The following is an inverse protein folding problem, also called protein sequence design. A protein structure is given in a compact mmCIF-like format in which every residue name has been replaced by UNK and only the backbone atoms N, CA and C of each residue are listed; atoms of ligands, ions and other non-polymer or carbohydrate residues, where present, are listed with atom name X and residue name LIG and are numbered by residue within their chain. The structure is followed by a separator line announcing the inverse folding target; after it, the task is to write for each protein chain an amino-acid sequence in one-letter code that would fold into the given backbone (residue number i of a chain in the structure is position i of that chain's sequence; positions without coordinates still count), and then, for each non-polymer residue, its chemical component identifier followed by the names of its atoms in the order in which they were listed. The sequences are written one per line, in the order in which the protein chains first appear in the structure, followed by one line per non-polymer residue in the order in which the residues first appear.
data_IF_647730534630
#
_entry.id   IF_647730534630
#
_cell.length_a   1.000
_cell.length_b   1.000
_cell.length_c   1.000
_cell.angle_alpha   90.00
_cell.angle_beta   90.00
_cell.angle_gamma   90.00
#
_symmetry.space_group_name_H-M   'P 1'
#
loop_
_entity.id
_entity.type
_entity.pdbx_description
1 polymer ?
#
# COMPACT_ATOMS: atom_id res chain seq x y z
N UNK A 1 -15.31 15.63 -16.18
CA UNK A 1 -14.93 15.51 -14.64
C UNK A 1 -14.44 14.24 -14.60
N UNK A 2 -12.76 13.57 -14.66
CA UNK A 2 -12.61 12.37 -14.62
C UNK A 2 -12.25 12.09 -12.99
N UNK A 3 -13.72 11.62 -12.41
CA UNK A 3 -13.51 10.86 -11.57
C UNK A 3 -12.69 9.02 -11.10
N UNK A 4 -11.24 9.38 -10.74
CA UNK A 4 -10.66 8.18 -9.73
C UNK A 4 -10.80 8.49 -8.42
N UNK A 5 -11.10 6.78 -7.52
CA UNK A 5 -10.67 6.86 -6.38
C UNK A 5 -9.92 8.13 -5.58
N UNK A 6 -8.55 8.50 -6.26
CA UNK A 6 -7.59 9.14 -5.45
C UNK A 6 -8.28 10.32 -5.98
N UNK A 7 -8.89 10.88 -7.72
CA UNK A 7 -8.67 12.07 -7.48
C UNK A 7 -10.22 12.54 -6.72
N UNK A 8 -10.87 11.58 -6.40
CA UNK A 8 -12.36 11.95 -5.28
C UNK A 8 -11.48 11.91 -3.69
N UNK A 9 -10.54 11.36 -3.43
CA UNK A 9 -10.00 11.35 -1.83
C UNK A 9 -8.98 12.86 -1.47
N UNK A 10 -8.33 13.12 -2.90
CA UNK A 10 -7.66 13.90 -2.99
C UNK A 10 -8.55 15.46 -2.71
N UNK A 11 -9.63 15.58 -3.42
CA UNK A 11 -10.83 16.66 -3.25
C UNK A 11 -11.36 16.65 -1.81
N UNK A 12 -11.44 15.68 -1.21
CA UNK A 12 -12.12 15.29 0.22
C UNK A 12 -11.64 15.89 0.97
N UNK A 13 -9.87 15.36 0.55
CA UNK A 13 -8.70 16.31 1.74
C UNK A 13 -8.76 17.81 1.19
N UNK A 14 -8.61 17.87 0.40
CA UNK A 14 -8.73 20.01 0.14
C UNK A 14 -10.11 20.55 0.54
N UNK A 15 -11.37 19.52 0.68
CA UNK A 15 -12.33 20.59 1.61
C UNK A 15 -12.45 20.31 2.86
N UNK A 16 -11.76 19.53 3.64
CA UNK A 16 -12.20 19.01 4.86
C UNK A 16 -11.03 18.64 5.69
N UNK A 17 -9.87 19.35 5.15
CA UNK A 17 -8.29 18.70 5.76
C UNK A 17 -8.46 18.27 6.84
N UNK A 18 -8.81 18.63 8.17
CA UNK A 18 -8.42 18.56 9.17
C UNK A 18 -9.85 17.67 9.94
N UNK A 19 -10.56 17.00 9.34
CA UNK A 19 -12.02 16.10 9.65
C UNK A 19 -10.85 14.86 9.61
N UNK A 20 -11.68 13.73 10.85
CA UNK A 20 -11.57 12.50 10.59
C UNK A 20 -11.39 12.09 9.39
N UNK A 21 -10.79 11.03 8.80
CA UNK A 21 -10.64 10.47 7.60
C UNK A 21 -10.48 9.44 8.26
N UNK A 22 -9.29 8.52 9.48
CA UNK A 22 -9.22 7.25 8.86
C UNK A 22 -9.44 7.09 10.88
N UNK A 23 -10.04 6.03 11.50
CA UNK A 23 -10.45 5.27 12.59
C UNK A 23 -9.66 3.88 13.12
N UNK A 24 -8.55 3.65 14.22
CA UNK A 24 -8.29 2.77 13.95
C UNK A 24 -7.68 2.68 15.59
N UNK A 25 -8.79 1.86 16.84
CA UNK A 25 -8.52 1.88 18.20
C UNK A 25 -8.40 3.26 18.43
N UNK A 26 -7.24 3.59 18.99
CA UNK A 26 -6.63 5.37 19.33
C UNK A 26 -6.06 5.91 18.18
N UNK A 27 -5.56 5.37 17.46
CA UNK A 27 -5.17 6.15 16.23
C UNK A 27 -6.08 6.61 15.32
N UNK A 28 -6.18 7.54 15.01
CA UNK A 28 -6.94 8.89 14.13
C UNK A 28 -6.33 9.38 13.61
N UNK A 29 -6.38 9.52 11.97
CA UNK A 29 -6.06 10.44 10.85
C UNK A 29 -7.15 11.80 10.12
N UNK A 30 -6.50 12.57 10.43
CA UNK A 30 -7.53 13.43 9.27
C UNK A 30 -7.04 13.03 7.92
N UNK A 31 -7.74 13.99 7.23
CA UNK A 31 -8.18 13.71 5.76
C UNK A 31 -6.89 13.93 5.25
N UNK A 32 -5.68 15.09 5.72
CA UNK A 32 -4.10 16.07 5.67
C UNK A 32 -3.59 14.58 5.52
N UNK A 33 -3.67 13.89 6.87
CA UNK A 33 -2.64 13.31 7.32
C UNK A 33 -2.89 11.78 6.47
N UNK A 34 -3.69 11.49 6.13
CA UNK A 34 -4.60 10.44 5.29
C UNK A 34 -3.67 10.83 3.53
N UNK A 35 -3.77 11.52 2.99
CA UNK A 35 -3.64 11.74 2.00
C UNK A 35 -2.06 12.49 1.63
N UNK A 36 -1.42 12.82 2.85
CA UNK A 36 0.27 13.23 2.78
C UNK A 36 0.88 11.63 3.04
N UNK A 37 0.51 10.84 3.98
CA UNK A 37 0.95 9.59 4.14
C UNK A 37 0.71 8.84 2.80
N UNK A 38 -0.24 8.52 2.31
CA UNK A 38 -0.28 7.77 0.90
C UNK A 38 0.39 8.61 -0.03
N UNK A 39 0.64 9.96 -0.30
CA UNK A 39 1.65 10.57 -1.36
C UNK A 39 3.37 10.26 -0.78
N UNK A 40 3.50 10.30 -0.16
CA UNK A 40 4.75 9.11 0.46
C UNK A 40 5.13 7.79 -0.10
N UNK A 41 4.31 7.24 0.37
CA UNK A 41 4.08 6.28 0.32
C UNK A 41 4.55 5.71 -1.66
N UNK A 42 3.17 6.31 -2.54
CA UNK A 42 3.58 6.78 -3.49
C UNK A 42 4.59 6.99 -4.37
N UNK A 43 5.06 7.77 -3.61
CA UNK A 43 6.87 8.38 -4.23
C UNK A 43 7.91 6.76 -3.92
N UNK A 44 7.97 6.21 -2.65
CA UNK A 44 8.32 4.95 -2.87
C UNK A 44 8.30 4.09 -4.08
N UNK A 45 7.00 3.53 -4.20
CA UNK A 45 6.30 2.74 -5.26
C UNK A 45 7.30 3.13 -6.36
N UNK A 46 6.71 4.49 -7.24
CA UNK A 46 7.93 4.76 -7.91
C UNK A 46 8.93 4.56 -8.39
N UNK A 47 9.83 5.26 -7.04
CA UNK A 47 11.34 4.94 -6.98
C UNK A 47 11.42 3.36 -7.15
N UNK A 48 10.74 2.69 -7.05
CA UNK A 48 11.04 0.92 -6.99
C UNK A 48 10.66 0.68 -8.14
N UNK A 49 10.12 1.49 -9.10
CA UNK A 49 9.88 1.09 -10.69
C UNK A 49 8.39 0.76 -11.19
N UNK A 50 7.48 1.03 -9.66
CA UNK A 50 6.13 0.83 -9.79
C UNK A 50 5.33 1.95 -11.13
N UNK A 51 4.06 2.03 -11.38
CA UNK A 51 3.66 2.69 -12.29
C UNK A 51 2.64 2.76 -12.36
N UNK A 52 1.73 3.34 -13.40
CA UNK A 52 0.29 2.90 -14.12
C UNK A 52 -0.31 1.31 -14.63
N UNK A 53 -1.04 1.00 -13.99
CA UNK A 53 -1.35 -0.88 -13.85
C UNK A 53 -0.58 -1.13 -13.30
N UNK A 54 0.40 -1.32 -12.07
CA UNK A 54 1.30 -1.59 -11.38
C UNK A 54 -0.06 -2.37 -10.34
N UNK A 55 0.62 -3.80 -10.26
CA UNK A 55 -0.56 -4.46 -9.14
C UNK A 55 0.60 -4.98 -7.80
N UNK A 56 -0.31 -4.51 -6.61
CA UNK A 56 0.22 -4.23 -5.58
C UNK A 56 -0.49 -5.44 -4.41
N UNK A 57 0.19 -6.16 -3.74
CA UNK A 57 -0.94 -6.94 -3.08
C UNK A 57 -0.46 -6.33 -1.32
N UNK A 58 -1.24 -6.19 -0.76
CA UNK A 58 -1.85 -5.67 0.60
C UNK A 58 -2.38 -6.91 1.46
N UNK A 59 -1.08 -7.57 2.14
CA UNK A 59 -1.42 -8.45 2.92
C UNK A 59 -1.51 -8.10 4.64
N UNK A 60 -2.37 -6.99 4.75
CA UNK A 60 -2.68 -6.84 6.02
C UNK A 60 -3.99 -7.36 6.89
N UNK A 61 -3.95 -6.54 8.27
CA UNK A 61 -5.04 -6.79 8.61
C UNK A 61 -5.99 -4.87 8.70
N UNK A 62 -7.31 -5.04 9.02
CA UNK A 62 -7.64 -3.89 8.89
C UNK A 62 -6.74 -3.08 9.77
N UNK A 63 -6.58 -2.13 9.38
CA UNK A 63 -5.60 -0.86 9.96
C UNK A 63 -5.52 0.30 9.47
N UNK A 64 -4.89 1.41 9.62
CA UNK A 64 -4.95 2.64 9.64
C UNK A 64 -3.85 2.47 7.63
N UNK A 65 -3.07 1.63 8.06
CA UNK A 65 -1.86 1.27 6.86
C UNK A 65 -2.46 0.91 5.58
N UNK A 66 -3.54 -0.09 6.00
CA UNK A 66 -4.32 -0.80 4.69
C UNK A 66 -4.71 0.65 3.74
N UNK A 67 -5.62 1.20 4.37
CA UNK A 67 -5.97 2.34 3.28
C UNK A 67 -5.04 3.04 2.78
N UNK A 68 -3.93 2.95 3.54
CA UNK A 68 -3.15 4.29 3.27
C UNK A 68 -2.33 3.80 2.03
N UNK A 69 -2.22 2.37 2.25
CA UNK A 69 -1.07 1.59 1.03
C UNK A 69 -2.73 1.67 0.10
N UNK A 70 -3.77 1.40 -0.22
CA UNK A 70 -4.28 1.30 -0.69
C UNK A 70 -4.92 2.77 -1.42
N UNK A 71 -4.70 3.94 -1.09
CA UNK A 71 -4.82 4.86 -1.78
C UNK A 71 -3.62 5.73 -2.03
N UNK A 72 -2.32 5.10 -2.03
CA UNK A 72 -1.19 5.36 -2.71
C UNK A 72 -0.87 4.87 -3.94
N UNK A 73 -1.56 2.90 -3.93
CA UNK A 73 -1.66 2.48 -5.12
C UNK A 73 -2.50 3.33 -6.14
N UNK A 74 -3.55 3.52 -5.35
CA UNK A 74 -4.58 4.33 -6.42
C UNK A 74 -3.60 6.01 -7.30
N UNK A 75 -2.87 6.64 -6.49
CA UNK A 75 -2.37 7.49 -6.52
C UNK A 75 -1.21 7.43 -7.53
N UNK A 76 -0.74 6.47 -8.08
CA UNK A 76 -0.17 6.01 -8.84
C UNK A 76 -0.91 5.33 -10.31
N UNK A 77 -1.78 5.33 -9.86
CA UNK A 77 -2.98 4.92 -11.20
C UNK A 77 -2.54 3.24 -11.12
N UNK A 78 -2.26 2.97 -9.95
CA UNK A 78 -2.20 1.07 -9.61
C UNK A 78 -3.36 0.87 -9.75
N UNK A 79 -3.29 -1.08 -9.15
CA UNK A 79 -4.74 -1.89 -8.47
C UNK A 79 -3.65 -2.35 -7.56
N UNK A 80 -4.35 -1.84 -6.62
CA UNK A 80 -4.62 -2.84 -5.09
C UNK A 80 -5.07 -4.49 -5.02
N UNK A 81 -4.41 -5.38 -5.03
CA UNK A 81 -4.69 -6.82 -4.72
C UNK A 81 -4.97 -7.06 -3.27
N UNK A 82 -6.28 -7.33 -2.90
CA UNK A 82 -6.60 -7.34 -1.25
C UNK A 82 -6.17 -9.16 -1.51
N UNK A 83 -5.26 -9.66 -0.42
CA UNK A 83 -4.56 -10.94 0.01
C UNK A 83 -5.35 -10.93 1.51
N UNK A 84 -6.04 -12.27 1.87
CA UNK A 84 -6.79 -12.79 2.42
C UNK A 84 -5.64 -13.08 3.75
N UNK A 85 -5.73 -12.45 5.06
CA UNK A 85 -4.39 -12.39 6.11
C UNK A 85 -4.00 -13.95 6.35
N UNK A 86 -5.24 -14.81 6.20
CA UNK A 86 -5.76 -16.18 6.60
C UNK A 86 -4.67 -17.51 5.78
N UNK A 87 -4.37 -17.12 4.53
CA UNK A 87 -3.23 -17.58 3.72
C UNK A 87 -1.56 -17.84 4.28
N UNK A 88 -1.71 -18.83 3.64
CA UNK A 88 -0.16 -19.84 3.97
C UNK A 88 0.71 -19.43 3.07
N UNK A 89 1.68 -19.76 2.89
CA UNK A 89 2.75 -19.81 1.81
C UNK A 89 2.43 -20.09 0.32
N UNK A 90 1.86 -21.52 0.22
CA UNK A 90 1.19 -22.18 -1.08
C UNK A 90 0.35 -20.97 -1.39
N UNK A 91 -0.70 -20.93 -0.77
CA UNK A 91 -1.84 -20.09 -1.66
C UNK A 91 -1.50 -18.67 -1.63
N UNK A 92 -0.27 -18.23 -0.61
CA UNK A 92 0.10 -16.74 -0.93
C UNK A 92 1.21 -16.84 -2.17
N UNK A 93 2.18 -17.27 -2.25
CA UNK A 93 2.71 -17.71 -3.44
C UNK A 93 1.52 -17.71 -4.78
N UNK A 94 1.14 -18.41 -4.91
CA UNK A 94 -0.19 -18.51 -6.10
C UNK A 94 -0.77 -17.17 -6.44
N UNK A 95 -1.31 -16.88 -5.35
CA UNK A 95 -1.97 -15.39 -5.51
C UNK A 95 -1.07 -14.49 -6.17
N UNK A 96 -0.11 -14.08 -5.55
CA UNK A 96 1.02 -13.02 -5.89
C UNK A 96 1.33 -13.35 -7.54
N UNK A 97 2.12 -14.73 -7.52
CA UNK A 97 2.39 -15.31 -9.28
C UNK A 97 1.33 -14.55 -10.43
N UNK A 98 -0.27 -15.24 -10.04
CA UNK A 98 -1.14 -15.30 -10.89
C UNK A 98 -2.04 -13.56 -10.73
N UNK A 99 -1.90 -12.82 -9.79
CA UNK A 99 -2.21 -11.14 -9.91
C UNK A 99 -0.92 -10.63 -10.49
N UNK A 100 -0.05 -11.21 -10.78
CA UNK A 100 1.44 -10.33 -11.41
C UNK A 100 1.47 -9.41 -10.15
N UNK A 101 1.76 -9.64 -9.20
CA UNK A 101 2.07 -8.47 -7.93
C UNK A 101 3.37 -8.17 -8.48
N UNK A 102 3.56 -7.00 -8.21
CA UNK A 102 5.14 -6.13 -8.01
C UNK A 102 5.85 -5.58 -7.03
N UNK A 103 4.51 -5.48 -6.10
CA UNK A 103 4.67 -5.09 -4.40
C UNK A 103 3.78 -5.57 -3.28
N UNK A 104 4.61 -5.76 -2.32
CA UNK A 104 3.69 -6.65 -1.50
C UNK A 104 3.76 -5.77 0.11
N UNK A 105 2.79 -5.20 0.41
CA UNK A 105 2.97 -4.64 1.94
C UNK A 105 2.22 -5.90 2.80
N UNK A 106 3.08 -6.09 3.93
CA UNK A 106 2.77 -7.26 4.95
C UNK A 106 3.34 -6.56 6.17
N UNK A 107 2.22 -7.22 7.12
CA UNK A 107 2.46 -7.47 8.74
C UNK A 107 3.51 -8.11 9.02
N UNK A 108 4.44 -7.68 10.31
CA UNK A 108 5.49 -8.15 10.89
C UNK A 108 4.88 -9.55 11.05
N UNK A 109 4.02 -9.56 11.86
CA UNK A 109 3.75 -10.95 12.21
C UNK A 109 3.57 -11.88 11.41
N UNK A 110 3.64 -11.53 9.76
CA UNK A 110 3.68 -12.52 8.69
C UNK A 110 5.08 -12.85 8.58
N UNK A 111 6.14 -12.00 8.63
CA UNK A 111 7.37 -11.74 8.37
C UNK A 111 8.19 -13.57 7.75
N UNK A 112 7.56 -14.27 8.79
CA UNK A 112 8.17 -15.27 8.50
C UNK A 112 7.89 -15.90 7.11
N UNK A 113 6.40 -16.19 6.80
CA UNK A 113 6.02 -16.50 5.63
C UNK A 113 6.31 -16.09 4.41
N UNK A 114 6.85 -14.52 4.54
CA UNK A 114 7.26 -13.29 3.52
C UNK A 114 8.62 -14.30 3.07
N UNK A 115 9.47 -14.71 3.80
CA UNK A 115 10.91 -15.07 4.15
C UNK A 115 11.09 -16.06 3.51
N UNK A 116 10.54 -17.37 3.47
CA UNK A 116 10.30 -18.49 2.93
C UNK A 116 9.86 -18.76 1.68
N UNK A 117 8.79 -17.69 1.32
CA UNK A 117 8.18 -17.55 -0.23
C UNK A 117 9.16 -16.62 -1.14
N UNK A 118 9.80 -15.70 -0.89
CA UNK A 118 10.34 -13.84 -1.13
C UNK A 118 11.17 -14.83 -2.11
N UNK A 119 11.96 -15.69 -1.73
CA UNK A 119 12.93 -15.94 -3.27
C UNK A 119 12.67 -17.18 -4.48
N UNK A 120 11.28 -17.44 -4.27
CA UNK A 120 10.70 -17.77 -5.26
C UNK A 120 9.84 -16.66 -6.40
N UNK A 121 9.99 -15.52 -5.86
CA UNK A 121 8.86 -14.36 -6.43
C UNK A 121 9.78 -13.22 -7.10
N UNK A 122 10.78 -13.48 -7.83
CA UNK A 122 12.03 -12.55 -8.33
C UNK A 122 10.75 -11.23 -8.74
N UNK A 123 9.90 -11.23 -9.57
CA UNK A 123 9.09 -10.08 -9.72
C UNK A 123 8.88 -9.56 -9.10
N UNK A 124 8.59 -9.50 -7.56
CA UNK A 124 8.02 -8.37 -6.27
C UNK A 124 9.20 -7.35 -6.38
N UNK A 125 9.28 -6.59 -6.74
CA UNK A 125 9.78 -5.34 -7.21
C UNK A 125 10.40 -4.34 -5.69
N UNK A 126 9.40 -4.44 -4.62
CA UNK A 126 9.10 -3.67 -3.08
C UNK A 126 8.87 -4.84 -2.49
N UNK A 127 8.81 -4.99 -0.99
CA UNK A 127 8.34 -5.50 0.32
C UNK A 127 8.42 -4.62 1.15
N UNK A 128 7.04 -4.10 1.86
CA UNK A 128 6.85 -3.25 2.49
C UNK A 128 6.77 -4.16 3.61
N UNK A 129 6.99 -3.67 5.09
CA UNK A 129 6.79 -4.40 6.32
C UNK A 129 6.25 -2.97 7.25
N UNK A 130 4.95 -3.89 7.41
CA UNK A 130 4.44 -3.05 8.66
C UNK A 130 4.72 -3.72 10.03
N UNK A 131 5.26 -2.53 10.93
CA UNK A 131 4.90 -3.26 12.37
C UNK A 131 3.59 -3.20 12.93
N UNK A 132 3.24 -4.22 13.63
CA UNK A 132 2.06 -4.18 13.85
C UNK A 132 2.24 -4.99 15.82
N UNK A 133 3.61 -4.46 15.69
CA UNK A 133 4.40 -4.62 17.58
C UNK A 133 3.62 -6.55 17.76
N UNK A 134 3.68 -7.37 16.81
CA UNK A 134 3.67 -8.57 17.23
C UNK A 134 5.51 -9.09 17.29
N UNK A 135 6.21 -8.80 16.65
CA UNK A 135 7.55 -9.59 16.44
C UNK A 135 8.44 -8.16 16.36
N UNK A 136 9.93 -8.60 16.51
CA UNK A 136 10.78 -7.57 15.89
C UNK A 136 11.03 -7.48 14.26
N UNK A 137 10.92 -6.09 13.71
CA UNK A 137 10.95 -5.82 12.56
C UNK A 137 12.15 -6.91 11.98
N UNK A 138 11.75 -7.73 10.81
CA UNK A 138 12.79 -7.92 9.91
C UNK A 138 13.23 -7.62 9.25
N UNK A 139 14.77 -8.03 8.51
CA UNK A 139 15.27 -7.20 7.44
C UNK A 139 14.90 -7.63 6.20
N UNK A 140 13.55 -8.32 6.03
CA UNK A 140 13.21 -8.41 4.90
C UNK A 140 12.92 -7.91 3.64
N UNK A 141 12.15 -6.41 4.21
CA UNK A 141 11.50 -5.49 3.95
C UNK A 141 11.43 -3.92 3.87
N UNK A 142 11.55 -2.89 3.32
CA UNK A 142 11.29 -1.76 3.54
C UNK A 142 10.45 -1.69 4.59
N UNK A 143 10.60 -1.13 6.21
CA UNK A 143 9.97 -0.69 6.82
C UNK A 143 9.22 0.58 6.79
N UNK A 144 7.71 -0.06 6.53
CA UNK A 144 6.81 1.33 6.47
C UNK A 144 7.02 2.65 6.85
N UNK A 145 7.43 2.21 8.49
CA UNK A 145 7.57 4.08 8.72
C UNK A 145 8.51 4.79 8.44
N UNK A 146 10.20 3.71 8.04
CA UNK A 146 10.60 5.01 7.39
C UNK A 146 10.60 5.33 6.36
N UNK A 147 9.95 4.70 5.07
CA UNK A 147 8.89 5.44 4.03
C UNK A 147 8.83 6.49 4.19
N UNK A 148 7.54 6.58 5.51
CA UNK A 148 6.82 7.88 6.18
C UNK A 148 7.64 9.42 6.14
N UNK A 149 8.91 8.54 6.83
CA UNK A 149 9.71 9.53 7.40
C UNK A 149 10.94 10.81 6.77
N UNK A 150 10.76 9.70 5.55
CA UNK A 150 11.93 10.07 4.82
C UNK A 150 11.67 10.12 3.40
N UNK A 151 10.51 10.22 3.44
CA UNK A 151 9.78 10.28 1.12
C UNK A 151 9.35 11.86 1.68
N UNK A 152 9.64 12.66 0.03
CA UNK A 152 8.60 13.64 -0.08
C UNK A 152 7.65 13.06 -0.63
N UNK A 153 6.22 13.74 -0.36
CA UNK A 153 5.07 13.86 -1.51
C UNK A 153 4.99 13.89 -2.51
N UNK A 154 4.44 12.64 -3.46
CA UNK A 154 4.19 12.86 -5.09
C UNK A 154 3.62 14.04 -5.15
N UNK A 155 3.47 14.66 -6.43
CA UNK A 155 2.70 15.75 -6.81
C UNK A 155 1.33 14.78 -7.25
N UNK A 156 0.29 15.65 -7.62
CA UNK A 156 -0.73 14.87 -7.72
C UNK A 156 -0.41 14.76 -9.66
N UNK A 157 -1.02 13.54 -10.21
CA UNK A 157 -0.87 13.66 -11.68
C UNK A 157 -2.39 13.20 -12.26
N UNK A 158 -2.86 13.37 -13.36
CA UNK A 158 -4.10 13.22 -14.32
C UNK A 158 -4.07 11.63 -13.91
N UNK A 159 -4.86 10.85 -13.65
CA UNK A 159 -5.86 9.82 -13.61
C UNK A 159 -6.41 9.23 -15.19
N UNK A 160 -6.14 8.13 -15.40
CA UNK A 160 -7.52 7.47 -16.71
C UNK A 160 -8.40 6.68 -15.73
N UNK A 161 -9.90 7.57 -15.67
CA UNK A 161 -10.79 7.01 -14.96
C UNK A 161 -11.24 5.68 -15.09
N UNK A 162 -10.70 5.15 -16.49
CA UNK A 162 -11.19 3.55 -16.87
C UNK A 162 -9.94 2.29 -15.87
N UNK A 163 -9.19 2.82 -15.52
CA UNK A 163 -8.04 1.92 -14.65
C UNK A 163 -8.53 0.81 -14.29
N UNK A 164 -8.10 -0.39 -13.96
CA UNK A 164 -8.98 -1.68 -13.08
C UNK A 164 -8.07 -0.72 -11.61
N UNK A 165 -9.47 -0.61 -10.78
CA UNK A 165 -9.34 -0.38 -9.55
C UNK A 165 -9.16 -1.54 -8.27
N UNK A 166 -9.56 -2.39 -8.60
CA UNK A 166 -9.15 -3.60 -7.67
C UNK A 166 -9.23 -4.87 -8.42
N UNK A 167 -8.60 -6.06 -7.84
CA UNK A 167 -8.40 -7.87 -8.27
C UNK A 167 -8.76 -8.31 -7.48
#
# INVERSE_FOLDING_TARGET
MNLSFASLWEKISDLIPEEDALICGDDVLSWREFDIRASKLASALIENGLSKNSKVAIYLNNSNEYLIAQYAIFKIDGCPINVNYRYVEDELTYLLENSDSEAVFFHSTYSNRIDNIKSSLPNIKLWVEVDDSSQKSSAIGVNYQNIIDNYQPMARIERDPNTIYML
#
